data_IF_945030595495
#
_entry.id   IF_945030595495
#
_cell.length_a   1.000
_cell.length_b   1.000
_cell.length_c   1.000
_cell.angle_alpha   90.00
_cell.angle_beta   90.00
_cell.angle_gamma   90.00
#
_symmetry.space_group_name_H-M   'P 1'
#
loop_
_entity.id
_entity.type
_entity.pdbx_description
1 polymer ?
#
# COMPACT_ATOMS: atom_id res chain seq x y z
N UNK A 1 -14.09 7.09 -28.67
CA UNK A 1 -13.78 7.82 -29.89
C UNK A 1 -12.25 7.44 -30.17
N UNK A 2 -11.96 7.68 -31.15
CA UNK A 2 -10.38 7.06 -31.29
C UNK A 2 -9.87 8.38 -30.85
N UNK A 3 -8.51 8.36 -30.76
CA UNK A 3 -7.34 9.37 -30.03
C UNK A 3 -6.28 9.16 -30.90
N UNK A 4 -6.08 10.41 -31.50
CA UNK A 4 -4.89 10.70 -32.65
C UNK A 4 -3.75 11.58 -32.41
N UNK A 5 -3.53 11.60 -30.93
CA UNK A 5 -2.15 12.27 -30.40
C UNK A 5 -1.52 11.80 -29.57
N UNK A 6 -0.74 12.16 -28.87
CA UNK A 6 -0.14 12.05 -27.48
C UNK A 6 -0.60 13.09 -26.49
N UNK A 7 -1.24 14.02 -26.74
CA UNK A 7 -2.53 14.40 -25.72
C UNK A 7 -3.46 14.23 -25.64
N UNK A 8 -3.86 13.75 -26.36
CA UNK A 8 -5.60 12.87 -26.41
C UNK A 8 -5.40 11.64 -25.32
N UNK A 9 -4.04 10.63 -25.55
CA UNK A 9 -4.04 9.67 -25.20
C UNK A 9 -3.66 9.73 -23.37
N UNK A 10 -2.65 10.99 -23.08
CA UNK A 10 -2.11 11.46 -21.92
C UNK A 10 -3.45 12.09 -20.93
N UNK A 11 -4.35 12.52 -21.46
CA UNK A 11 -5.83 13.09 -21.29
C UNK A 11 -6.56 12.10 -20.69
N UNK A 12 -7.15 11.42 -21.61
CA UNK A 12 -7.48 10.24 -21.16
C UNK A 12 -7.04 9.40 -20.60
N UNK A 13 -6.03 8.83 -20.18
CA UNK A 13 -5.17 7.95 -19.42
C UNK A 13 -5.12 9.11 -17.69
N UNK A 14 -5.00 9.79 -17.76
CA UNK A 14 -4.89 10.69 -16.62
C UNK A 14 -6.42 11.15 -16.00
N UNK A 15 -7.77 11.24 -16.68
CA UNK A 15 -8.84 11.17 -16.48
C UNK A 15 -9.38 9.61 -16.12
N UNK A 16 -9.00 8.62 -16.34
CA UNK A 16 -9.00 7.75 -15.90
C UNK A 16 -10.69 7.02 -16.00
N UNK A 17 -10.75 5.70 -15.83
CA UNK A 17 -11.94 4.74 -16.71
C UNK A 17 -13.36 5.19 -15.85
N UNK A 18 -12.95 5.52 -14.39
CA UNK A 18 -14.42 6.56 -13.36
C UNK A 18 -14.54 7.68 -13.76
N UNK A 19 -13.62 8.56 -14.75
CA UNK A 19 -14.25 9.49 -15.11
C UNK A 19 -14.70 10.11 -16.52
N UNK A 20 -14.67 9.04 -17.34
CA UNK A 20 -14.76 8.67 -18.93
C UNK A 20 -13.74 8.69 -19.41
N UNK A 21 -12.59 8.48 -19.11
CA UNK A 21 -11.32 8.16 -19.47
C UNK A 21 -11.13 7.18 -19.57
N UNK A 22 -9.93 6.45 -20.25
CA UNK A 22 -9.38 5.35 -19.62
C UNK A 22 -8.26 4.36 -18.83
N UNK A 23 -8.55 3.10 -18.32
CA UNK A 23 -7.23 3.06 -17.21
C UNK A 23 -6.13 2.16 -18.30
N UNK A 24 -5.66 2.13 -19.66
CA UNK A 24 -4.94 1.49 -20.32
C UNK A 24 -5.65 1.52 -21.59
N UNK A 25 -4.10 1.90 -22.61
CA UNK A 25 -4.31 1.99 -24.00
C UNK A 25 -3.14 1.13 -25.05
N UNK A 26 -4.21 0.53 -25.79
CA UNK A 26 -2.99 -0.48 -26.86
C UNK A 26 -3.11 0.39 -27.95
N UNK A 27 -1.55 0.35 -28.49
CA UNK A 27 -1.11 1.16 -29.67
C UNK A 27 0.22 0.50 -30.00
N UNK A 28 0.66 1.07 -31.25
CA UNK A 28 2.41 0.81 -31.79
C UNK A 28 3.13 1.31 -31.31
N UNK A 29 3.83 0.44 -30.91
CA UNK A 29 5.51 0.97 -29.95
C UNK A 29 5.79 2.17 -29.97
N UNK A 30 6.04 2.53 -31.47
CA UNK A 30 6.36 4.37 -31.42
C UNK A 30 5.56 5.35 -31.00
N UNK A 31 4.38 4.72 -31.29
CA UNK A 31 3.33 6.10 -30.83
C UNK A 31 3.47 6.03 -29.23
N UNK A 32 3.49 4.78 -28.10
CA UNK A 32 3.62 4.97 -26.84
C UNK A 32 5.18 4.99 -26.43
N UNK A 33 6.22 4.89 -26.88
CA UNK A 33 7.34 5.07 -26.88
C UNK A 33 7.38 7.19 -26.80
N UNK A 34 6.30 7.88 -28.08
CA UNK A 34 6.59 9.09 -28.22
C UNK A 34 5.75 9.72 -26.93
N UNK A 35 4.74 8.84 -26.60
CA UNK A 35 3.81 9.51 -25.22
C UNK A 35 4.58 9.85 -24.40
N UNK A 36 5.18 8.37 -24.09
CA UNK A 36 6.49 8.24 -23.29
C UNK A 36 7.82 9.49 -22.95
N UNK A 37 7.84 9.82 -23.83
CA UNK A 37 8.96 10.61 -24.37
C UNK A 37 8.56 12.19 -23.78
N UNK A 38 7.17 12.31 -24.39
CA UNK A 38 6.39 13.84 -23.48
C UNK A 38 5.73 13.72 -22.19
N UNK A 39 6.03 12.54 -21.56
CA UNK A 39 5.22 13.00 -20.93
C UNK A 39 5.94 11.59 -19.34
N UNK A 40 7.10 11.71 -19.72
CA UNK A 40 8.24 11.26 -18.47
C UNK A 40 7.91 11.14 -17.09
N UNK A 41 7.64 10.10 -16.38
CA UNK A 41 7.51 9.64 -15.07
C UNK A 41 5.72 9.50 -15.04
N UNK A 42 5.24 9.68 -15.78
CA UNK A 42 3.69 10.07 -15.75
C UNK A 42 2.98 8.70 -15.96
N UNK A 43 3.74 8.55 -17.03
CA UNK A 43 3.18 6.84 -17.81
C UNK A 43 4.33 5.35 -18.01
N UNK A 44 3.07 4.33 -17.46
CA UNK A 44 4.35 3.39 -18.45
C UNK A 44 3.72 2.38 -19.23
N UNK A 45 4.58 1.73 -20.01
CA UNK A 45 4.67 0.61 -20.76
C UNK A 45 4.82 -0.74 -20.05
N UNK A 46 3.89 -1.96 -20.32
CA UNK A 46 4.45 -3.29 -20.17
C UNK A 46 5.36 -3.50 -21.13
N UNK A 47 6.20 -4.28 -20.91
CA UNK A 47 7.08 -4.59 -21.55
C UNK A 47 6.52 -5.52 -22.98
N UNK A 48 7.10 -4.90 -24.18
CA UNK A 48 6.42 -5.71 -25.06
C UNK A 48 6.84 -6.75 -25.27
N UNK A 49 5.89 -8.18 -25.87
CA UNK A 49 6.52 -9.38 -26.25
C UNK A 49 6.82 -9.11 -27.54
N UNK A 50 8.44 -9.89 -27.80
CA UNK A 50 8.51 -9.70 -29.16
C UNK A 50 7.57 -10.38 -30.14
N UNK A 51 6.77 -9.26 -30.92
CA UNK A 51 6.33 -9.76 -31.82
C UNK A 51 7.04 -9.24 -33.61
N UNK A 52 6.50 -10.09 -34.47
CA UNK A 52 6.97 -9.76 -35.74
C UNK A 52 6.54 -8.37 -36.59
N UNK A 53 5.25 -7.85 -35.86
CA UNK A 53 4.51 -6.71 -36.42
C UNK A 53 5.31 -5.63 -36.46
N UNK A 54 5.17 -4.53 -37.54
CA UNK A 54 5.92 -3.20 -38.08
C UNK A 54 5.58 -2.83 -39.05
N UNK A 55 6.18 -1.57 -39.55
CA UNK A 55 6.02 -0.86 -40.28
C UNK A 55 7.09 -1.28 -42.37
N UNK A 56 6.21 -0.99 -42.68
CA UNK A 56 7.23 -1.17 -43.83
C UNK A 56 6.76 -0.68 -45.29
N UNK A 57 8.00 -0.35 -46.19
CA UNK A 57 7.43 0.44 -47.38
C UNK A 57 6.91 -0.40 -48.39
N UNK A 58 5.91 0.28 -49.25
CA UNK A 58 4.74 -0.57 -50.14
C UNK A 58 5.22 0.03 -51.28
N UNK A 59 5.52 -0.85 -52.69
CA UNK A 59 5.61 -0.63 -53.89
C UNK A 59 4.94 -1.54 -55.10
N UNK A 60 4.98 -0.98 -56.29
CA UNK A 60 3.67 -1.46 -57.45
C UNK A 60 4.41 -3.09 -57.02
N UNK A 61 3.66 -4.10 -57.71
CA UNK A 61 4.35 -5.48 -57.62
C UNK A 61 5.15 -5.45 -58.98
N UNK A 62 6.19 -5.81 -58.84
CA UNK A 62 7.28 -6.43 -59.63
C UNK A 62 8.52 -4.93 -59.56
N UNK A 63 8.49 -3.97 -59.08
CA UNK A 63 8.93 -2.74 -58.49
C UNK A 63 10.26 -3.46 -58.14
N UNK A 64 11.62 -2.96 -58.83
CA UNK A 64 12.87 -3.84 -58.64
C UNK A 64 13.50 -2.56 -57.14
N UNK A 65 12.73 -1.75 -56.97
CA UNK A 65 12.95 -1.20 -55.63
C UNK A 65 12.44 -1.36 -54.50
N UNK A 66 11.47 -2.56 -54.50
CA UNK A 66 11.00 -3.29 -53.25
C UNK A 66 12.44 -4.12 -52.77
N UNK A 67 13.46 -4.64 -53.22
CA UNK A 67 14.31 -5.70 -53.52
C UNK A 67 15.65 -4.94 -52.76
N UNK A 68 15.41 -3.81 -53.79
CA UNK A 68 16.37 -2.44 -53.37
C UNK A 68 16.64 -2.48 -51.76
N UNK A 69 15.20 -1.54 -51.45
CA UNK A 69 15.12 -0.70 -50.20
C UNK A 69 15.22 -2.00 -49.32
N UNK A 70 14.75 -2.66 -49.20
CA UNK A 70 14.75 -4.31 -48.22
C UNK A 70 16.18 -4.73 -47.72
N UNK A 71 17.20 -4.94 -49.03
CA UNK A 71 18.56 -4.78 -48.70
C UNK A 71 19.03 -3.81 -47.88
N UNK A 72 18.86 -2.42 -48.40
CA UNK A 72 19.26 -1.63 -47.84
C UNK A 72 19.19 -1.39 -46.13
N UNK A 73 17.56 -1.68 -45.98
CA UNK A 73 17.44 -1.82 -44.66
C UNK A 73 17.89 -2.98 -43.68
N UNK A 74 18.15 -4.00 -44.64
CA UNK A 74 19.13 -4.75 -43.72
C UNK A 74 20.12 -4.48 -43.36
N UNK A 75 21.11 -3.99 -44.09
CA UNK A 75 22.25 -3.03 -43.96
C UNK A 75 22.27 -1.95 -43.00
N UNK A 76 21.17 -1.13 -42.81
CA UNK A 76 20.89 -0.33 -41.52
C UNK A 76 20.51 -0.63 -40.70
N UNK A 77 20.37 -1.98 -40.36
CA UNK A 77 20.13 -2.80 -39.11
C UNK A 77 21.10 -3.15 -38.64
N UNK A 78 21.83 -3.94 -39.53
CA UNK A 78 23.68 -5.06 -39.02
C UNK A 78 24.15 -3.75 -38.57
N UNK A 79 24.31 -2.24 -39.29
CA UNK A 79 25.41 -1.64 -39.17
C UNK A 79 24.58 -0.37 -37.58
N UNK A 80 23.58 -0.66 -37.17
CA UNK A 80 23.29 -0.38 -36.13
C UNK A 80 22.33 1.45 -36.66
N UNK A 81 22.76 2.09 -37.60
CA UNK A 81 21.75 2.72 -38.09
C UNK A 81 20.65 3.40 -37.94
N UNK A 82 19.62 2.26 -38.24
CA UNK A 82 17.95 2.42 -37.53
C UNK A 82 18.27 2.74 -36.14
N UNK A 83 19.08 2.05 -35.40
CA UNK A 83 18.51 2.03 -33.84
C UNK A 83 18.90 3.92 -33.26
N UNK A 84 20.41 4.15 -33.92
CA UNK A 84 20.89 6.06 -34.20
C UNK A 84 19.39 6.80 -34.48
N UNK A 85 18.95 6.35 -35.34
CA UNK A 85 17.93 7.04 -35.68
C UNK A 85 16.48 7.18 -34.97
N UNK A 86 16.62 5.91 -34.42
CA UNK A 86 15.24 5.65 -33.25
C UNK A 86 15.90 6.55 -32.40
N UNK A 87 16.85 6.80 -31.56
CA UNK A 87 17.70 7.58 -30.42
C UNK A 87 17.21 8.83 -30.68
N UNK A 88 17.62 9.31 -32.19
CA UNK A 88 17.69 10.69 -32.72
C UNK A 88 16.28 11.63 -32.12
N UNK A 89 15.29 10.61 -32.70
CA UNK A 89 13.70 10.85 -33.22
C UNK A 89 12.86 10.85 -31.71
N UNK A 90 13.15 9.76 -31.20
CA UNK A 90 12.22 9.20 -29.33
C UNK A 90 12.87 9.32 -28.55
N UNK A 91 14.61 9.40 -28.82
CA UNK A 91 15.07 9.93 -27.21
C UNK A 91 15.12 11.61 -27.05
N UNK A 92 14.47 12.25 -26.84
CA UNK A 92 15.00 13.56 -26.73
C UNK A 92 15.98 13.80 -25.43
N UNK A 93 16.62 15.11 -25.16
CA UNK A 93 17.82 14.73 -24.18
C UNK A 93 17.75 14.60 -22.77
N UNK A 94 16.79 13.79 -22.33
CA UNK A 94 16.71 13.69 -21.21
C UNK A 94 15.45 12.27 -20.68
N UNK A 95 16.62 10.82 -20.57
CA UNK A 95 16.87 9.64 -19.92
C UNK A 95 14.89 8.94 -19.84
N UNK A 96 15.05 8.45 -20.96
CA UNK A 96 13.97 7.24 -21.15
C UNK A 96 14.83 6.18 -20.81
N UNK A 97 15.39 6.04 -19.60
CA UNK A 97 16.59 5.00 -19.34
C UNK A 97 15.80 5.41 -17.79
N UNK A 98 14.82 4.18 -17.60
CA UNK A 98 15.11 3.27 -17.35
C UNK A 98 13.89 1.79 -17.42
N UNK A 99 13.82 1.29 -18.66
CA UNK A 99 14.41 -0.57 -17.93
C UNK A 99 16.13 -0.76 -17.69
N UNK A 100 16.14 -1.46 -16.24
CA UNK A 100 17.05 -1.85 -15.69
C UNK A 100 18.02 -0.70 -14.88
N UNK A 101 18.18 0.63 -14.32
CA UNK A 101 18.98 1.50 -14.03
C UNK A 101 18.23 2.65 -13.46
N UNK A 102 17.04 3.30 -13.34
CA UNK A 102 16.99 4.78 -13.17
C UNK A 102 16.82 4.91 -11.40
N UNK A 103 17.84 5.21 -11.00
CA UNK A 103 18.09 6.06 -9.88
C UNK A 103 17.10 5.16 -8.67
N UNK A 104 18.07 4.14 -8.25
CA UNK A 104 17.52 3.29 -7.04
C UNK A 104 17.70 4.45 -5.57
N UNK A 105 17.31 5.60 -5.67
CA UNK A 105 16.28 5.93 -4.25
C UNK A 105 15.56 4.81 -4.19
N UNK A 106 15.97 3.56 -3.62
CA UNK A 106 14.91 2.43 -3.14
C UNK A 106 14.04 3.13 -2.40
N UNK A 107 12.79 2.87 -3.28
CA UNK A 107 11.65 4.07 -2.69
C UNK A 107 11.26 3.36 -1.41
N UNK A 108 11.73 4.72 -0.84
CA UNK A 108 12.58 4.14 1.14
C UNK A 108 10.96 3.44 1.52
N UNK A 109 11.12 2.42 1.59
CA UNK A 109 10.02 1.68 2.68
C UNK A 109 9.09 2.48 3.28
N UNK A 110 7.89 2.90 2.47
CA UNK A 110 7.45 4.19 3.49
C UNK A 110 6.64 3.31 4.46
N UNK A 111 6.94 3.96 6.05
CA UNK A 111 6.47 3.85 7.05
C UNK A 111 5.29 3.06 7.31
N UNK A 112 4.18 3.63 5.93
CA UNK A 112 2.70 2.63 5.67
C UNK A 112 2.69 1.48 5.06
N UNK A 113 3.96 0.64 4.42
CA UNK A 113 4.33 -0.25 3.93
C UNK A 113 4.04 -1.37 5.22
N UNK A 114 4.79 -0.92 6.35
CA UNK A 114 5.14 -1.53 7.89
C UNK A 114 3.93 -1.46 8.43
N UNK A 115 3.20 -0.90 8.00
CA UNK A 115 1.55 -0.40 9.08
C UNK A 115 1.46 -2.04 9.80
N UNK A 116 1.25 -3.26 8.50
CA UNK A 116 0.73 -3.97 9.38
C UNK A 116 1.77 -5.28 10.41
N UNK A 117 2.87 -5.03 10.22
CA UNK A 117 3.87 -5.42 10.73
C UNK A 117 3.85 -4.51 12.58
N UNK A 118 3.59 -3.63 12.54
CA UNK A 118 3.04 -2.92 13.71
C UNK A 118 1.59 -2.98 14.36
N UNK A 119 0.66 -3.48 13.54
CA UNK A 119 -0.45 -3.65 14.16
C UNK A 119 -0.85 -5.07 14.52
N UNK A 120 0.31 -6.08 13.96
CA UNK A 120 0.62 -7.22 14.40
C UNK A 120 1.10 -7.38 16.10
N UNK A 121 2.96 -6.82 15.97
CA UNK A 121 3.14 -6.15 17.06
C UNK A 121 2.71 -5.64 18.45
N UNK A 122 1.98 -4.62 17.49
CA UNK A 122 0.66 -3.77 18.88
C UNK A 122 -0.30 -4.39 19.50
N UNK A 123 -0.75 -5.58 18.32
CA UNK A 123 -2.12 -6.15 19.28
C UNK A 123 -1.49 -6.93 20.32
N UNK A 124 -0.28 -7.82 19.79
CA UNK A 124 0.01 -8.93 20.60
C UNK A 124 0.80 -8.33 21.91
N UNK A 125 1.63 -7.19 21.99
CA UNK A 125 1.94 -6.71 23.26
C UNK A 125 0.60 -6.26 24.18
N UNK A 126 -0.69 -6.13 23.70
CA UNK A 126 -1.49 -5.29 24.14
C UNK A 126 -2.16 -6.51 24.94
N UNK A 127 -2.52 -7.59 23.98
CA UNK A 127 -3.12 -9.00 24.64
C UNK A 127 -2.44 -9.70 26.02
N UNK A 128 -0.99 -9.37 25.38
CA UNK A 128 -0.02 -9.93 26.47
C UNK A 128 -0.34 -9.45 27.98
N UNK A 129 -0.09 -7.38 27.97
CA UNK A 129 -0.46 -6.81 29.03
C UNK A 129 -1.65 -7.02 29.51
N UNK A 130 -2.94 -7.44 28.66
CA UNK A 130 -4.45 -7.62 29.45
C UNK A 130 -4.41 -8.95 30.30
N UNK A 131 -3.66 -9.91 29.31
CA UNK A 131 -3.83 -11.46 29.98
C UNK A 131 -2.63 -10.91 31.18
N UNK A 132 -1.91 -10.11 31.47
CA UNK A 132 -1.10 -10.29 32.71
C UNK A 132 -1.53 -9.38 33.88
N UNK A 133 -2.72 -8.35 33.10
CA UNK A 133 -3.46 -7.51 33.82
C UNK A 133 -4.47 -8.57 34.81
N UNK A 134 -5.13 -8.99 34.47
CA UNK A 134 -6.24 -10.11 34.56
C UNK A 134 -5.66 -11.25 35.52
N UNK A 135 -4.50 -11.40 35.28
CA UNK A 135 -4.19 -12.55 36.66
C UNK A 135 -3.29 -11.81 37.89
N UNK A 136 -2.89 -10.46 37.69
CA UNK A 136 -2.74 -9.62 38.43
C UNK A 136 -3.46 -8.96 39.46
N UNK A 137 -4.45 -9.03 38.35
CA UNK A 137 -5.65 -8.46 39.62
C UNK A 137 -6.47 -10.00 40.40
N UNK A 138 -6.38 -10.90 39.93
CA UNK A 138 -6.98 -12.17 40.61
C UNK A 138 -6.06 -12.66 41.57
N UNK A 139 -4.61 -12.55 41.79
CA UNK A 139 -4.14 -12.71 42.30
C UNK A 139 -3.88 -12.07 43.47
N UNK A 140 -3.60 -10.61 43.57
CA UNK A 140 -4.38 -9.64 44.53
C UNK A 140 -5.75 -9.33 45.18
N UNK A 141 -6.76 -9.53 44.30
CA UNK A 141 -8.05 -9.83 44.39
C UNK A 141 -8.04 -11.31 45.59
N UNK A 142 -7.81 -12.28 45.54
CA UNK A 142 -7.44 -13.40 46.09
C UNK A 142 -6.86 -12.98 47.89
N UNK A 143 -5.82 -12.49 47.33
CA UNK A 143 -4.84 -11.74 49.10
C UNK A 143 -6.24 -10.72 49.42
N UNK A 144 -6.82 -9.59 48.91
CA UNK A 144 -7.44 -8.54 49.08
C UNK A 144 -8.66 -9.21 49.73
N UNK A 145 -9.41 -10.10 49.34
CA UNK A 145 -10.76 -10.78 49.82
C UNK A 145 -10.60 -11.64 50.67
N UNK A 146 -9.46 -12.35 51.04
CA UNK A 146 -9.11 -12.40 52.75
C UNK A 146 -9.18 -11.64 53.43
N UNK A 147 -8.21 -10.49 53.36
CA UNK A 147 -8.12 -9.75 54.46
C UNK A 147 -9.22 -8.97 54.28
N UNK A 148 -10.24 -8.55 53.83
CA UNK A 148 -11.93 -8.10 53.58
C UNK A 148 -12.40 -8.79 54.56
N UNK A 149 -12.24 -10.45 54.50
CA UNK A 149 -13.54 -11.14 54.90
C UNK A 149 -12.75 -11.28 56.12
N UNK A 150 -11.42 -11.05 56.98
CA UNK A 150 -11.29 -10.94 58.55
C UNK A 150 -12.10 -9.66 59.29
N UNK A 151 -11.54 -8.19 58.68
CA UNK A 151 -11.79 -6.99 58.78
C UNK A 151 -13.83 -6.93 58.78
N UNK A 152 -14.41 -7.52 57.93
CA UNK A 152 -15.42 -7.37 58.04
C UNK A 152 -16.24 -8.17 58.82
N UNK A 153 -15.42 -9.38 59.19
CA UNK A 153 -15.61 -10.62 60.60
C UNK A 153 -15.62 -9.50 62.05
N UNK A 154 -14.44 -9.01 61.88
CA UNK A 154 -14.11 -8.40 63.17
C UNK A 154 -15.32 -7.11 63.26
N UNK A 155 -15.45 -6.38 62.27
CA UNK A 155 -16.55 -5.07 62.32
C UNK A 155 -18.02 -5.58 62.61
N UNK A 156 -18.46 -6.79 62.11
CA UNK A 156 -19.42 -7.31 62.80
C UNK A 156 -19.40 -8.02 64.26
N UNK A 157 -18.49 -8.18 64.39
CA UNK A 157 -18.63 -8.62 65.89
C UNK A 157 -18.58 -7.29 66.59
N UNK A 158 -18.05 -6.06 66.51
CA UNK A 158 -17.99 -5.12 67.10
C UNK A 158 -19.05 -4.46 67.09
N UNK A 159 -19.99 -4.23 65.45
CA UNK A 159 -21.31 -3.80 65.51
C UNK A 159 -22.06 -4.84 66.64
N UNK A 160 -22.06 -6.42 66.99
CA UNK A 160 -23.15 -6.93 67.32
C UNK A 160 -22.87 -6.74 69.03
N UNK A 161 -21.34 -6.56 69.35
CA UNK A 161 -21.28 -6.14 70.48
C UNK A 161 -21.84 -4.75 71.12
N UNK A 162 -21.61 -3.63 70.28
CA UNK A 162 -22.15 -2.70 70.34
C UNK A 162 -23.77 -2.60 70.04
N UNK A 163 -24.67 -3.36 69.38
CA UNK A 163 -25.92 -3.39 69.85
C UNK A 163 -26.50 -4.19 70.51
N UNK A 164 -25.81 -5.24 70.98
CA UNK A 164 -25.98 -5.76 72.11
C UNK A 164 -25.99 -4.99 73.94
N UNK A 165 -24.99 -4.07 73.94
CA UNK A 165 -24.45 -3.52 74.79
C UNK A 165 -26.20 -2.53 75.07
N UNK A 166 -26.17 -0.95 74.27
CA UNK A 166 -27.53 -0.84 73.92
C UNK A 166 -28.78 -1.06 73.91
N UNK A 167 -29.18 -2.52 74.34
CA UNK A 167 -30.50 -3.26 74.02
C UNK A 167 -30.46 -3.29 75.73
N UNK A 168 -29.32 -3.48 76.26
CA UNK A 168 -28.89 -3.98 77.78
C UNK A 168 -29.23 -2.74 78.45
N UNK A 169 -28.58 -1.53 77.96
CA UNK A 169 -28.97 -0.13 78.38
C UNK A 169 -29.80 -0.02 78.54
N UNK A 170 -30.47 -0.02 77.43
CA UNK A 170 -32.35 0.51 77.32
C UNK A 170 -33.06 -0.37 77.79
N UNK A 171 -33.05 -1.62 78.74
CA UNK A 171 -33.48 -2.47 79.32
C UNK A 171 -33.54 -2.38 81.17
N UNK A 172 -31.89 -1.96 81.34
CA UNK A 172 -32.01 -1.29 82.59
C UNK A 172 -32.57 0.37 82.97
N UNK A 173 -32.76 1.16 82.00
CA UNK A 173 -33.33 2.25 82.11
C UNK A 173 -34.63 2.40 82.18
N UNK A 174 -35.39 1.11 81.00
CA UNK A 174 -37.10 1.08 81.43
C UNK A 174 -37.99 -0.07 82.56
N UNK A 175 -36.41 -0.45 83.62
CA UNK A 175 -36.78 -1.28 84.51
C UNK A 175 -36.34 -0.44 86.07
N UNK A 176 -36.22 0.81 85.81
CA UNK A 176 -35.66 1.78 86.73
C UNK A 176 -37.01 2.72 87.21
N UNK A 177 -38.17 2.47 86.36
CA UNK A 177 -39.01 3.36 87.03
C UNK A 177 -40.70 2.27 87.54
#
# INVERSE_FOLDING_TARGET
KPYQSPHEFAQALLQGSRKGGVSAIAEEIPYLKLLLARYPNQFSMIDPKPYTNGFGFVFPKGSPLAADISTEIKRMREEGTLKKIEEAWFVGDESYVSADGANNDPAALSVRNFGGAFVISGTTAALAIFILSILFLKEKWHHFRSKWRHLLWEYSQSFRRFRSNKIVDANIEATTI
#
